data_IF_045859411444
#
_entry.id   IF_045859411444
#
_cell.length_a   1.000
_cell.length_b   1.000
_cell.length_c   1.000
_cell.angle_alpha   90.00
_cell.angle_beta   90.00
_cell.angle_gamma   90.00
#
_symmetry.space_group_name_H-M   'P 1'
#
loop_
_entity.id
_entity.type
_entity.pdbx_description
1 polymer ?
#
# COMPACT_ATOMS: atom_id res chain seq x y z
N UNK A 1 4.95 -19.58 2.63
CA UNK A 1 3.24 -19.13 1.93
C UNK A 1 3.50 -17.11 1.71
N UNK A 2 3.37 -16.44 3.00
CA UNK A 2 3.50 -15.19 2.75
C UNK A 2 4.37 -14.61 1.96
N UNK A 3 5.47 -14.79 1.29
CA UNK A 3 6.56 -14.14 0.81
C UNK A 3 6.21 -14.76 -0.72
N UNK A 4 5.53 -16.05 -1.17
CA UNK A 4 4.47 -16.35 -2.54
C UNK A 4 3.20 -15.05 -2.29
N UNK A 5 2.65 -15.13 -1.80
CA UNK A 5 1.08 -13.92 -2.14
C UNK A 5 2.01 -12.70 -2.39
N UNK A 6 3.57 -12.18 -1.35
CA UNK A 6 3.74 -10.40 -1.98
C UNK A 6 4.52 -10.66 -3.37
N UNK A 7 4.90 -12.06 -3.77
CA UNK A 7 5.72 -12.37 -4.87
C UNK A 7 4.64 -11.81 -6.10
N UNK A 8 3.57 -12.43 -6.00
CA UNK A 8 2.25 -12.50 -6.77
C UNK A 8 1.68 -11.28 -7.22
N UNK A 9 1.43 -10.34 -5.81
CA UNK A 9 1.31 -8.98 -5.97
C UNK A 9 1.89 -8.27 -6.86
N UNK A 10 3.39 -8.28 -5.89
CA UNK A 10 4.48 -7.60 -7.25
C UNK A 10 4.26 -7.48 -8.85
N UNK A 11 4.45 -8.83 -9.00
CA UNK A 11 4.71 -9.24 -10.23
C UNK A 11 2.96 -8.57 -11.12
N UNK A 12 1.77 -8.66 -10.52
CA UNK A 12 0.72 -8.31 -10.86
C UNK A 12 0.90 -6.91 -11.17
N UNK A 13 1.07 -6.45 -10.11
CA UNK A 13 1.51 -4.23 -10.48
C UNK A 13 2.49 -4.17 -11.29
N UNK A 14 3.63 -4.96 -11.37
CA UNK A 14 4.34 -4.71 -12.25
C UNK A 14 4.15 -4.60 -13.74
N UNK A 15 3.24 -5.78 -14.15
CA UNK A 15 2.65 -6.38 -15.48
C UNK A 15 1.58 -5.77 -15.92
N UNK A 16 0.80 -4.70 -15.12
CA UNK A 16 -0.50 -4.16 -15.36
C UNK A 16 0.08 -2.93 -15.35
N UNK A 17 1.19 -2.21 -15.00
CA UNK A 17 1.50 -1.16 -15.29
C UNK A 17 2.69 -0.71 -15.98
N UNK A 18 3.76 -1.79 -17.17
CA UNK A 18 4.46 -1.56 -17.25
C UNK A 18 6.02 -1.09 -16.46
N UNK A 19 5.81 -0.76 -15.20
CA UNK A 19 6.57 0.46 -14.99
C UNK A 19 6.95 -0.55 -13.07
N UNK A 20 8.69 -0.96 -12.91
CA UNK A 20 8.98 -1.07 -11.44
C UNK A 20 8.25 -0.17 -10.27
N UNK A 21 7.04 -0.86 -9.41
CA UNK A 21 6.63 0.38 -8.21
C UNK A 21 8.02 -0.02 -7.62
N UNK A 22 8.12 1.41 -6.92
CA UNK A 22 9.24 1.55 -5.58
C UNK A 22 8.62 1.77 -4.47
N UNK A 23 7.31 2.02 -4.57
CA UNK A 23 6.24 1.90 -2.98
C UNK A 23 5.45 0.70 -2.80
N UNK A 24 6.02 -0.06 -3.79
CA UNK A 24 5.07 -1.26 -3.18
C UNK A 24 5.92 -2.49 -2.27
N UNK A 25 7.13 -2.23 -1.52
CA UNK A 25 7.42 -2.32 0.15
C UNK A 25 6.72 -1.64 1.23
N UNK A 26 6.17 -0.33 0.92
CA UNK A 26 5.76 0.14 1.89
C UNK A 26 4.08 0.20 1.80
N UNK A 27 3.35 -0.47 0.97
CA UNK A 27 2.00 -1.04 0.38
C UNK A 27 1.99 -2.34 1.85
N UNK A 28 3.23 -2.96 1.78
CA UNK A 28 3.11 -4.11 2.34
C UNK A 28 3.24 -3.64 3.63
N UNK A 29 4.09 -3.04 4.30
CA UNK A 29 4.11 -2.28 5.24
C UNK A 29 2.72 -1.48 5.88
N UNK A 30 2.43 -0.83 5.32
CA UNK A 30 0.73 -1.00 5.28
C UNK A 30 -0.43 -1.50 5.32
N UNK A 31 -0.15 -2.57 5.05
CA UNK A 31 -1.16 -4.16 5.16
C UNK A 31 -0.99 -4.56 6.40
N UNK A 32 -0.05 -4.79 7.11
CA UNK A 32 1.17 -5.25 8.57
C UNK A 32 0.54 -4.39 9.85
N UNK A 33 0.51 -3.24 9.46
CA UNK A 33 -0.12 -2.48 10.28
C UNK A 33 -1.55 -2.38 10.78
N UNK A 34 -2.41 -1.69 9.67
CA UNK A 34 -3.53 -2.54 9.40
C UNK A 34 -4.06 -3.58 10.12
N UNK A 35 -3.34 -4.62 9.86
CA UNK A 35 -3.77 -5.80 10.68
C UNK A 35 -3.45 -5.73 11.80
N UNK A 36 -2.36 -5.29 12.56
CA UNK A 36 -2.09 -4.83 14.10
C UNK A 36 -3.03 -3.86 14.66
N UNK A 37 -3.97 -3.12 13.94
CA UNK A 37 -4.54 -1.72 14.73
C UNK A 37 -6.15 -2.92 14.40
N UNK A 38 -6.72 -3.35 13.70
CA UNK A 38 -7.63 -3.94 13.52
C UNK A 38 -7.87 -5.43 14.62
N UNK A 39 -6.54 -5.80 15.10
CA UNK A 39 -6.40 -7.19 15.55
C UNK A 39 -6.35 -6.88 17.02
N UNK A 40 -5.52 -6.13 17.29
CA UNK A 40 -5.00 -5.74 18.56
C UNK A 40 -5.20 -4.58 19.09
N UNK A 41 -5.24 -3.54 18.71
CA UNK A 41 -5.85 -2.59 19.00
C UNK A 41 -7.78 -2.54 19.20
N UNK A 42 -8.22 -3.13 18.22
CA UNK A 42 -10.00 -2.91 18.12
C UNK A 42 -10.18 -3.97 18.80
N UNK A 43 -9.49 -5.07 19.21
CA UNK A 43 -9.99 -6.41 19.88
C UNK A 43 -10.75 -7.16 18.95
N UNK A 44 -11.20 -6.67 17.40
CA UNK A 44 -11.83 -7.70 16.79
C UNK A 44 -12.16 -8.71 16.51
N UNK A 45 -12.92 -9.55 16.65
CA UNK A 45 -13.01 -10.93 15.86
C UNK A 45 -12.37 -11.18 14.66
N UNK A 46 -11.33 -11.93 14.78
CA UNK A 46 -10.78 -11.97 13.48
C UNK A 46 -11.12 -11.73 11.96
N UNK A 47 -12.85 -12.51 12.08
CA UNK A 47 -13.22 -12.42 10.74
C UNK A 47 -13.43 -10.98 10.18
N UNK A 48 -13.97 -9.88 11.19
CA UNK A 48 -14.79 -8.58 10.97
C UNK A 48 -13.12 -7.95 11.10
N UNK A 49 -12.34 -8.26 11.85
CA UNK A 49 -10.67 -7.87 11.49
C UNK A 49 -10.23 -7.58 9.87
N UNK A 50 -10.29 -8.92 9.19
CA UNK A 50 -9.92 -9.51 8.25
C UNK A 50 -10.88 -8.11 6.78
N UNK A 51 -12.17 -8.27 7.14
CA UNK A 51 -12.56 -7.73 6.12
C UNK A 51 -12.95 -5.91 6.06
N UNK A 52 -13.02 -5.54 7.25
CA UNK A 52 -11.95 -4.35 7.63
C UNK A 52 -10.56 -4.08 6.95
N UNK A 53 -9.39 -4.89 7.17
CA UNK A 53 -8.76 -4.31 6.75
C UNK A 53 -8.61 -4.65 5.30
N UNK A 54 -9.10 -6.00 4.28
CA UNK A 54 -9.35 -5.85 2.89
C UNK A 54 -10.38 -4.17 2.88
N UNK A 55 -11.47 -4.14 3.33
CA UNK A 55 -11.93 -3.12 2.97
C UNK A 55 -11.15 -1.58 2.75
N UNK A 56 -10.27 -1.19 3.93
CA UNK A 56 -9.33 -0.08 4.19
C UNK A 56 -8.20 0.00 2.90
N UNK A 57 -7.43 -1.67 3.11
CA UNK A 57 -6.80 -1.81 1.68
C UNK A 57 -7.27 -1.37 0.45
N UNK A 58 -8.23 -2.16 0.05
CA UNK A 58 -8.92 -1.54 -1.18
C UNK A 58 -9.24 -0.31 -1.30
N UNK A 59 -10.04 0.46 -0.51
CA UNK A 59 -9.93 1.94 -0.51
C UNK A 59 -8.61 3.00 -0.90
N UNK A 60 -7.91 2.12 -0.25
CA UNK A 60 -6.40 2.93 0.17
C UNK A 60 -5.94 2.62 -1.55
N UNK A 61 -5.85 1.77 -1.45
CA UNK A 61 -5.61 1.62 -3.12
C UNK A 61 -6.00 2.10 -4.35
N UNK A 62 -7.51 2.34 -4.35
CA UNK A 62 -8.06 2.87 -5.20
C UNK A 62 -8.03 4.21 -5.10
N UNK A 63 -7.63 5.05 -4.16
CA UNK A 63 -7.91 6.40 -3.70
C UNK A 63 -6.31 6.92 -4.38
N UNK A 64 -5.32 5.95 -4.22
CA UNK A 64 -3.89 6.47 -4.75
C UNK A 64 -3.80 5.72 -6.08
N UNK A 65 -4.66 4.74 -6.90
CA UNK A 65 -4.77 4.30 -8.41
C UNK A 65 -5.25 5.83 -9.15
N UNK A 66 -6.74 6.49 -8.68
CA UNK A 66 -7.33 7.62 -8.90
C UNK A 66 -6.64 8.61 -8.98
N UNK A 67 -5.99 8.67 -7.63
CA UNK A 67 -5.37 10.78 -7.91
C UNK A 67 -3.73 10.46 -8.20
N UNK A 68 -2.85 9.06 -8.20
CA UNK A 68 -1.67 9.00 -8.53
C UNK A 68 -1.27 8.36 -9.92
N UNK A 69 -1.76 7.56 -9.94
CA UNK A 69 -1.47 6.72 -11.26
C UNK A 69 -2.12 6.95 -12.34
N UNK A 70 -3.39 7.11 -12.23
CA UNK A 70 -4.34 7.43 -13.45
C UNK A 70 -4.10 9.05 -14.08
N UNK A 71 -3.54 9.96 -13.73
CA UNK A 71 -3.31 11.24 -14.28
C UNK A 71 -1.59 11.18 -15.12
N UNK A 72 -0.68 9.88 -14.55
CA UNK A 72 0.43 9.11 -14.81
C UNK A 72 0.07 8.82 -16.17
N UNK A 73 -0.95 8.09 -16.96
CA UNK A 73 -1.90 7.64 -17.70
C UNK A 73 -0.79 8.46 -19.16
N UNK A 74 0.16 8.21 -19.88
CA UNK A 74 0.99 8.89 -20.76
C UNK A 74 1.94 9.43 -20.87
N UNK A 75 2.52 9.77 -19.26
CA UNK A 75 3.51 10.51 -19.21
C UNK A 75 4.63 9.49 -19.12
N UNK A 76 5.99 10.11 -19.59
CA UNK A 76 7.25 9.18 -19.56
C UNK A 76 7.49 8.46 -18.45
N UNK A 77 8.37 7.42 -18.67
CA UNK A 77 8.31 6.12 -17.40
C UNK A 77 9.23 6.97 -16.15
N UNK A 78 9.99 7.36 -16.52
CA UNK A 78 10.97 8.79 -15.36
C UNK A 78 9.87 9.56 -14.76
N UNK A 79 8.61 9.66 -14.95
CA UNK A 79 7.53 10.78 -14.18
C UNK A 79 6.97 9.86 -13.31
N UNK A 80 6.49 8.01 -13.69
CA UNK A 80 6.32 7.29 -12.93
C UNK A 80 6.85 6.93 -11.66
N UNK A 81 8.39 6.60 -11.75
CA UNK A 81 9.18 6.04 -11.19
C UNK A 81 9.42 7.33 -9.81
N UNK A 82 9.46 8.78 -10.70
CA UNK A 82 9.64 9.59 -9.39
C UNK A 82 8.35 9.90 -8.71
N UNK A 83 7.02 9.61 -9.24
CA UNK A 83 5.76 9.58 -8.42
C UNK A 83 5.72 8.24 -7.46
N UNK A 84 6.00 7.29 -8.14
CA UNK A 84 6.43 6.08 -6.85
C UNK A 84 7.28 6.49 -5.97
N UNK A 85 8.56 6.77 -5.73
CA UNK A 85 9.67 7.32 -4.87
C UNK A 85 8.53 8.47 -3.82
N UNK A 86 7.89 9.59 -4.81
CA UNK A 86 7.36 9.91 -3.40
C UNK A 86 5.93 10.03 -2.93
N UNK A 87 5.52 8.93 -3.45
CA UNK A 87 4.39 7.84 -2.78
C UNK A 87 4.96 7.23 -1.46
N UNK A 88 6.24 6.85 -1.92
CA UNK A 88 6.57 5.88 -0.28
C UNK A 88 7.37 6.69 -0.16
N UNK A 89 7.68 8.08 0.45
CA UNK A 89 8.04 8.53 1.15
C UNK A 89 7.21 9.45 1.83
N UNK A 90 6.11 9.57 0.90
CA UNK A 90 4.63 10.40 1.97
C UNK A 90 3.91 8.83 2.87
N UNK A 91 3.61 7.94 2.27
CA UNK A 91 3.73 6.81 2.79
C UNK A 91 3.84 5.90 4.25
N UNK A 92 5.58 6.61 4.61
CA UNK A 92 6.79 6.15 5.24
C UNK A 92 6.44 7.49 6.02
N UNK A 93 5.85 8.31 5.62
CA UNK A 93 6.10 9.68 6.72
C UNK A 93 4.97 9.70 7.56
N UNK A 94 3.75 9.29 6.74
CA UNK A 94 2.54 8.83 7.39
C UNK A 94 2.61 8.30 8.31
N UNK A 95 3.06 6.42 8.23
CA UNK A 95 3.04 5.84 9.04
C UNK A 95 3.76 5.84 9.92
N UNK A 96 4.70 6.90 9.72
CA UNK A 96 5.79 6.96 11.39
C UNK A 96 5.03 8.07 11.91
N UNK A 97 4.59 9.22 11.43
CA UNK A 97 3.04 9.94 12.36
C UNK A 97 2.01 9.39 13.10
N UNK A 98 1.60 8.21 12.56
CA UNK A 98 0.57 7.86 13.15
C UNK A 98 1.24 6.53 13.99
N UNK A 99 2.36 6.07 13.84
CA UNK A 99 3.03 4.71 14.86
C UNK A 99 4.19 5.61 15.33
N UNK A 100 4.76 6.20 14.96
CA UNK A 100 5.85 6.57 15.61
C UNK A 100 5.57 7.44 16.94
N UNK A 101 4.68 8.03 16.44
CA UNK A 101 3.71 9.01 18.07
C UNK A 101 3.28 7.75 19.16
N UNK A 102 3.51 6.41 19.13
CA UNK A 102 3.17 5.49 20.08
C UNK A 102 4.24 4.93 20.25
N UNK A 103 5.33 4.69 20.59
CA UNK A 103 6.58 4.32 20.83
C UNK A 103 7.31 5.21 21.66
#
# INVERSE_FOLDING_TARGET
MIYALIAIGFVMITKSSNVFNIAQGHFVMLGGYLGYTFLVITGFPLWLSILCMIGVAAIMGLIIERLLLRPLIGQPIISIIMMTIALATIIEGMATLIVGGTI
#
